data_IF_038423482889
#
_entry.id   IF_038423482889
#
_cell.length_a   1.000
_cell.length_b   1.000
_cell.length_c   1.000
_cell.angle_alpha   90.00
_cell.angle_beta   90.00
_cell.angle_gamma   90.00
#
_symmetry.space_group_name_H-M   'P 1'
#
loop_
_entity.id
_entity.type
_entity.pdbx_description
1 polymer ?
#
# COMPACT_ATOMS: atom_id res chain seq x y z
N UNK A 1 5.02 10.97 21.37
CA UNK A 1 6.24 10.33 20.21
C UNK A 1 5.17 10.02 19.02
N UNK A 2 5.41 9.93 18.27
CA UNK A 2 4.55 9.18 16.72
C UNK A 2 4.03 7.63 17.54
N UNK A 3 2.76 7.63 16.48
CA UNK A 3 1.82 6.38 17.32
C UNK A 3 2.63 5.15 16.02
N UNK A 4 2.62 4.25 16.55
CA UNK A 4 2.80 2.62 15.48
C UNK A 4 1.95 2.68 14.38
N UNK A 5 2.65 2.65 13.35
CA UNK A 5 2.55 3.05 11.88
C UNK A 5 2.10 4.99 11.33
N UNK A 6 2.24 5.97 12.13
CA UNK A 6 2.24 7.12 12.17
C UNK A 6 3.59 7.66 11.15
N UNK A 7 3.19 8.25 9.92
CA UNK A 7 3.86 9.05 9.51
C UNK A 7 4.49 10.05 9.90
N UNK A 8 5.73 11.15 9.95
CA UNK A 8 5.34 12.46 10.70
C UNK A 8 5.31 13.73 9.27
N UNK A 9 5.21 12.81 7.90
CA UNK A 9 5.16 13.70 6.66
C UNK A 9 4.55 12.76 5.91
N UNK A 10 3.30 13.30 5.08
CA UNK A 10 3.11 12.32 4.22
C UNK A 10 3.41 12.57 2.61
N UNK A 11 3.44 11.45 2.07
CA UNK A 11 4.09 11.68 0.35
C UNK A 11 3.17 13.05 -0.22
N UNK A 12 4.00 13.65 -1.05
CA UNK A 12 3.46 14.72 -2.33
C UNK A 12 2.80 13.88 -3.39
N UNK A 13 1.54 13.48 -3.47
CA UNK A 13 0.69 13.71 -4.72
C UNK A 13 1.15 14.03 -6.33
N UNK A 14 1.94 15.33 -5.95
CA UNK A 14 2.15 16.18 -6.98
C UNK A 14 3.27 15.71 -7.59
N UNK A 15 3.94 15.03 -7.71
CA UNK A 15 5.58 14.34 -8.44
C UNK A 15 4.98 14.51 -9.61
N UNK A 16 5.97 15.29 -10.43
CA UNK A 16 5.95 15.07 -12.18
C UNK A 16 6.37 13.97 -12.83
N UNK A 17 7.16 13.24 -11.92
CA UNK A 17 7.33 11.78 -12.01
C UNK A 17 6.21 10.68 -12.82
N UNK A 18 5.29 10.76 -11.51
CA UNK A 18 4.04 9.57 -11.66
C UNK A 18 2.66 10.19 -12.05
N UNK A 19 2.60 11.22 -13.03
CA UNK A 19 1.05 12.20 -13.26
C UNK A 19 1.23 12.27 -14.56
N UNK A 20 0.34 12.45 -15.35
CA UNK A 20 -0.15 12.97 -16.57
C UNK A 20 -0.87 14.48 -16.76
N UNK A 21 -0.43 15.20 -17.22
CA UNK A 21 -1.17 16.34 -17.30
C UNK A 21 -2.62 15.90 -18.13
N UNK A 22 -3.13 17.56 -17.42
CA UNK A 22 -4.71 17.33 -18.38
C UNK A 22 -5.14 18.90 -18.67
N UNK A 23 -5.60 19.07 -19.37
CA UNK A 23 -5.93 20.48 -19.79
C UNK A 23 -6.65 21.30 -18.89
N UNK A 24 -6.76 21.09 -17.86
CA UNK A 24 -6.67 22.04 -16.61
C UNK A 24 -5.43 22.02 -15.19
N UNK A 25 -4.84 22.59 -15.21
CA UNK A 25 -3.94 23.00 -14.46
C UNK A 25 -3.69 22.74 -13.21
N UNK A 26 -4.48 22.17 -12.40
CA UNK A 26 -4.85 21.43 -10.74
C UNK A 26 -5.38 20.30 -10.98
N UNK A 27 -5.39 19.40 -12.37
CA UNK A 27 -6.05 17.88 -12.44
C UNK A 27 -5.29 17.53 -13.10
N UNK A 28 -4.32 16.30 -12.78
CA UNK A 28 -3.36 15.46 -13.06
C UNK A 28 -4.01 13.96 -12.91
N UNK A 29 -3.68 13.21 -13.16
CA UNK A 29 -3.82 11.75 -13.75
C UNK A 29 -2.71 11.28 -13.09
N UNK A 30 -2.94 9.97 -11.99
CA UNK A 30 -1.81 9.58 -11.70
C UNK A 30 -1.43 8.06 -12.73
N UNK A 31 -0.06 8.12 -12.97
CA UNK A 31 0.32 6.69 -13.52
C UNK A 31 0.46 5.84 -12.19
N UNK A 32 -0.88 4.46 -12.73
CA UNK A 32 -0.92 3.40 -11.38
C UNK A 32 -0.38 2.27 -12.34
N UNK A 33 0.13 1.52 -11.47
CA UNK A 33 0.53 -0.22 -11.70
C UNK A 33 -1.03 -1.14 -12.13
N UNK A 34 -1.15 -1.22 -13.55
CA UNK A 34 -1.45 -2.56 -13.53
C UNK A 34 -1.71 -4.05 -12.46
N UNK A 35 -2.52 -4.51 -12.09
CA UNK A 35 -2.72 -5.93 -11.50
C UNK A 35 -3.38 -6.94 -12.73
N UNK A 36 -3.04 -7.82 -12.37
CA UNK A 36 -4.11 -9.41 -13.09
C UNK A 36 -5.15 -9.06 -12.24
N UNK A 37 -6.66 -9.08 -12.47
CA UNK A 37 -7.35 -9.71 -11.47
C UNK A 37 -7.53 -10.99 -10.77
N UNK A 38 -6.80 -11.99 -11.79
CA UNK A 38 -7.16 -13.08 -10.73
C UNK A 38 -5.57 -13.51 -9.98
N UNK A 39 -4.58 -12.33 -10.10
CA UNK A 39 -3.68 -12.60 -8.89
C UNK A 39 -4.38 -11.68 -7.42
N UNK A 40 -4.92 -10.14 -7.99
CA UNK A 40 -5.93 -9.63 -7.07
C UNK A 40 -6.85 -10.29 -6.24
N UNK A 41 -7.35 -11.43 -6.63
CA UNK A 41 -8.43 -11.95 -5.58
C UNK A 41 -7.67 -13.08 -5.30
N UNK A 42 -6.98 -13.82 -5.61
CA UNK A 42 -6.22 -14.57 -4.81
C UNK A 42 -5.52 -14.29 -3.59
N UNK A 43 -4.75 -12.59 -3.83
CA UNK A 43 -4.41 -12.36 -2.67
C UNK A 43 -5.26 -11.85 -1.67
N UNK A 44 -6.83 -11.39 -2.09
CA UNK A 44 -7.52 -11.17 -1.23
C UNK A 44 -8.09 -12.34 -0.62
N UNK A 45 -8.48 -13.61 -1.47
CA UNK A 45 -9.11 -14.75 -0.57
C UNK A 45 -8.15 -14.97 0.83
N UNK A 46 -6.28 -15.03 0.73
CA UNK A 46 -5.46 -15.07 1.39
C UNK A 46 -5.67 -14.28 2.59
N UNK A 47 -5.84 -12.71 2.48
CA UNK A 47 -6.02 -11.92 3.32
C UNK A 47 -7.59 -11.98 4.12
N UNK A 48 -8.46 -12.39 3.78
CA UNK A 48 -10.00 -12.93 4.11
C UNK A 48 -9.68 -14.03 4.99
N UNK A 49 -9.01 -14.94 4.77
CA UNK A 49 -8.37 -16.39 5.58
C UNK A 49 -7.95 -16.23 6.84
N UNK A 50 -6.76 -15.55 6.55
CA UNK A 50 -5.66 -14.89 7.54
C UNK A 50 -6.44 -13.87 8.70
N UNK A 51 -7.41 -13.27 8.13
CA UNK A 51 -8.29 -12.14 9.31
C UNK A 51 -9.32 -12.99 9.86
N UNK A 52 -10.13 -13.96 9.02
CA UNK A 52 -10.72 -14.69 9.58
C UNK A 52 -10.22 -15.69 11.21
N UNK A 53 -9.23 -15.99 10.86
CA UNK A 53 -8.30 -16.78 11.90
C UNK A 53 -6.99 -15.94 12.60
N UNK A 54 -7.62 -14.32 12.86
CA UNK A 54 -6.63 -13.71 13.49
C UNK A 54 -5.01 -13.85 13.47
N UNK A 55 -4.63 -13.90 12.18
CA UNK A 55 -3.35 -14.39 12.44
C UNK A 55 -2.02 -12.99 11.66
N UNK A 56 -2.19 -12.46 12.24
CA UNK A 56 -2.06 -10.71 12.38
C UNK A 56 -0.54 -10.60 11.70
N UNK A 57 0.27 -11.43 11.95
CA UNK A 57 1.88 -11.56 11.36
C UNK A 57 1.74 -11.93 9.94
N UNK A 58 1.38 -13.25 9.71
CA UNK A 58 0.88 -14.07 8.14
C UNK A 58 0.45 -12.38 7.73
N UNK A 59 -0.31 -11.96 7.94
CA UNK A 59 -1.58 -11.20 7.53
C UNK A 59 -0.49 -9.73 6.99
N UNK A 60 0.06 -9.19 8.14
CA UNK A 60 1.29 -8.28 7.45
C UNK A 60 2.26 -8.49 6.52
N UNK A 61 2.64 -9.58 6.45
CA UNK A 61 3.37 -10.03 5.26
C UNK A 61 2.31 -10.39 3.98
N UNK A 62 1.48 -11.17 3.79
CA UNK A 62 0.79 -10.92 2.63
C UNK A 62 0.37 -9.21 1.76
N UNK A 63 0.10 -8.44 2.73
CA UNK A 63 -0.26 -7.35 2.75
C UNK A 63 0.96 -6.78 2.27
N UNK A 64 2.28 -6.75 2.78
CA UNK A 64 3.40 -6.28 2.04
C UNK A 64 3.37 -7.14 0.48
N UNK A 65 3.22 -7.94 0.46
CA UNK A 65 3.57 -8.97 -0.65
C UNK A 65 2.65 -8.28 -1.84
N UNK A 66 1.35 -8.26 -1.71
CA UNK A 66 0.60 -7.56 -2.29
C UNK A 66 0.42 -6.13 -2.50
N UNK A 67 1.17 -5.19 -1.80
CA UNK A 67 1.64 -3.47 -1.94
C UNK A 67 2.91 -3.82 -1.44
N UNK A 68 3.83 -3.75 -2.27
CA UNK A 68 5.49 -3.67 -2.16
C UNK A 68 5.81 -2.35 -1.81
N UNK A 69 5.08 -1.42 -2.13
CA UNK A 69 5.40 0.39 -1.88
C UNK A 69 5.07 0.36 -0.17
N UNK A 70 4.33 -0.66 0.65
CA UNK A 70 3.96 -0.63 1.83
C UNK A 70 4.72 -0.31 2.94
N UNK A 71 5.35 0.40 3.49
CA UNK A 71 6.43 0.63 4.16
C UNK A 71 5.86 0.83 5.83
N UNK A 72 6.03 -0.15 6.68
CA UNK A 72 5.21 -0.04 7.76
C UNK A 72 6.12 1.05 9.10
N UNK A 73 6.01 2.43 9.08
CA UNK A 73 6.86 3.24 9.82
C UNK A 73 6.17 3.03 10.93
N UNK A 74 7.38 3.33 12.05
CA UNK A 74 7.06 3.65 13.42
C UNK A 74 6.28 2.21 13.93
N UNK A 75 6.17 0.97 13.80
CA UNK A 75 5.71 -0.23 14.13
C UNK A 75 6.56 -1.04 14.18
N UNK A 76 6.30 -2.55 14.83
CA UNK A 76 6.31 -3.26 15.26
C UNK A 76 6.71 -4.51 14.20
N UNK A 77 6.33 -4.00 12.29
CA UNK A 77 6.20 -4.34 11.11
C UNK A 77 6.98 -4.25 10.31
N UNK A 78 7.78 -2.97 11.10
CA UNK A 78 9.26 -2.61 10.03
C UNK A 78 10.40 -3.82 9.93
N UNK A 79 9.82 -4.65 10.64
CA UNK A 79 10.89 -6.31 10.50
C UNK A 79 10.77 -7.10 8.89
N UNK A 80 9.49 -6.67 8.31
CA UNK A 80 8.58 -7.26 7.43
C UNK A 80 9.06 -6.23 6.15
N UNK A 81 9.72 -5.19 6.07
CA UNK A 81 9.31 -4.26 5.26
C UNK A 81 10.90 -4.55 4.58
#
# INVERSE_FOLDING_TARGET
GLRPGEKLYEELLNNKENTKETPHEKIRVAAVREYDYKDVITHIHVLIELSLRVQILPMVREMKAFVPEFKSQNSRFEELD
#
